data_IF_500670605361
#
_entry.id   IF_500670605361
#
_cell.length_a   1.000
_cell.length_b   1.000
_cell.length_c   1.000
_cell.angle_alpha   90.00
_cell.angle_beta   90.00
_cell.angle_gamma   90.00
#
_symmetry.space_group_name_H-M   'P 1'
#
loop_
_entity.id
_entity.type
_entity.pdbx_description
1 polymer ?
#
# COMPACT_ATOMS: atom_id res chain seq x y z
N UNK A 1 -15.42 23.00 -1.09
CA UNK A 1 -14.05 22.50 -1.54
C UNK A 1 -14.43 21.25 -2.28
N UNK A 2 -14.37 20.30 -3.08
CA UNK A 2 -14.70 19.13 -3.96
C UNK A 2 -13.31 18.14 -3.64
N UNK A 3 -13.45 17.33 -3.12
CA UNK A 3 -12.62 16.09 -2.57
C UNK A 3 -12.81 14.42 -3.23
N UNK A 4 -11.86 14.20 -4.10
CA UNK A 4 -12.01 12.70 -4.44
C UNK A 4 -11.21 11.73 -3.65
N UNK A 5 -11.69 10.62 -3.13
CA UNK A 5 -11.12 9.70 -2.90
C UNK A 5 -11.13 8.64 -3.68
N UNK A 6 -9.94 8.12 -4.26
CA UNK A 6 -9.77 6.82 -5.17
C UNK A 6 -9.22 5.79 -4.40
N UNK A 7 -9.97 4.92 -3.95
CA UNK A 7 -9.87 4.24 -3.07
C UNK A 7 -9.90 2.57 -3.65
N UNK A 8 -9.63 1.68 -2.90
CA UNK A 8 -9.31 0.28 -2.83
C UNK A 8 -10.91 -0.53 -3.65
N UNK A 9 -10.81 -1.44 -4.39
CA UNK A 9 -12.31 -2.16 -4.74
C UNK A 9 -12.54 -2.61 -3.78
N UNK A 10 -11.96 -3.54 -2.90
CA UNK A 10 -12.43 -4.36 -1.96
C UNK A 10 -13.09 -3.10 -0.34
N UNK A 11 -12.65 -1.86 -0.36
CA UNK A 11 -12.75 -0.97 0.52
C UNK A 11 -14.21 -0.10 -0.58
N UNK A 12 -14.29 -0.34 -1.31
CA UNK A 12 -15.79 0.29 -2.50
C UNK A 12 -16.75 -0.76 -2.02
N UNK A 13 -16.72 -1.85 -2.19
CA UNK A 13 -17.14 -3.01 -1.87
C UNK A 13 -17.86 -3.08 -0.38
N UNK A 14 -17.25 -3.00 0.83
CA UNK A 14 -17.41 -3.12 1.91
C UNK A 14 -17.41 -2.19 2.55
N UNK A 15 -17.41 -0.82 2.07
CA UNK A 15 -17.42 0.35 2.74
C UNK A 15 -18.27 0.77 4.09
N UNK A 16 -19.47 0.31 3.74
CA UNK A 16 -20.03 0.48 5.07
C UNK A 16 -20.07 -0.05 6.28
N UNK A 17 -19.23 -0.95 6.10
CA UNK A 17 -18.48 -2.27 7.02
C UNK A 17 -17.13 -1.35 7.62
N UNK A 18 -15.87 -0.86 6.84
CA UNK A 18 -14.56 -1.31 6.81
C UNK A 18 -14.41 -0.06 8.36
N UNK A 19 -14.63 0.16 9.69
CA UNK A 19 -14.03 1.17 10.27
C UNK A 19 -12.62 1.36 10.83
N UNK A 20 -11.67 0.09 10.15
CA UNK A 20 -10.62 -0.52 10.72
C UNK A 20 -9.61 0.04 9.30
N UNK A 21 -10.47 0.78 8.47
CA UNK A 21 -9.76 1.63 7.06
C UNK A 21 -9.72 3.24 7.38
N UNK A 22 -8.14 3.24 7.38
CA UNK A 22 -8.04 5.08 7.20
C UNK A 22 -8.82 5.38 6.42
N UNK A 23 -8.92 5.25 5.39
CA UNK A 23 -10.04 6.01 4.07
C UNK A 23 -11.08 6.69 4.94
N UNK A 24 -11.84 5.38 5.36
CA UNK A 24 -13.23 6.02 6.21
C UNK A 24 -13.22 7.26 7.10
N UNK A 25 -12.24 7.07 8.03
CA UNK A 25 -12.22 7.88 9.24
C UNK A 25 -11.67 9.24 8.22
N UNK A 26 -10.89 9.29 7.60
CA UNK A 26 -10.80 10.38 6.57
C UNK A 26 -11.50 11.19 5.84
N UNK A 27 -12.51 10.26 5.41
CA UNK A 27 -13.40 10.93 4.48
C UNK A 27 -14.83 11.26 5.40
N UNK A 28 -14.89 10.54 6.09
CA UNK A 28 -15.61 11.29 7.27
C UNK A 28 -15.45 12.52 8.23
N UNK A 29 -14.19 12.77 8.37
CA UNK A 29 -13.68 13.65 8.98
C UNK A 29 -13.78 14.73 7.84
N UNK A 30 -14.11 14.84 6.81
CA UNK A 30 -13.55 15.47 5.73
C UNK A 30 -15.77 15.86 5.47
N UNK A 31 -16.34 15.21 5.42
CA UNK A 31 -17.68 15.36 5.18
C UNK A 31 -18.24 16.10 6.50
N UNK A 32 -17.81 16.10 8.04
CA UNK A 32 -18.45 16.45 9.01
C UNK A 32 -17.30 17.83 9.05
N UNK A 33 -16.75 18.18 8.24
CA UNK A 33 -15.79 19.80 8.13
C UNK A 33 -16.73 20.10 7.20
N UNK A 34 -18.14 19.97 6.42
CA UNK A 34 -18.56 20.69 5.30
C UNK A 34 -17.88 20.46 4.05
N UNK A 35 -16.95 19.93 3.60
CA UNK A 35 -16.51 19.51 2.09
C UNK A 35 -17.44 18.24 1.63
N UNK A 36 -17.63 18.61 0.00
CA UNK A 36 -18.38 17.46 -0.47
C UNK A 36 -17.27 16.59 -0.92
N UNK A 37 -17.62 15.03 -0.81
CA UNK A 37 -16.60 13.82 -0.74
C UNK A 37 -17.13 13.26 -1.67
N UNK A 38 -16.42 12.73 -2.73
CA UNK A 38 -16.61 11.47 -3.91
C UNK A 38 -15.93 10.43 -3.43
N UNK A 39 -16.52 9.18 -3.80
CA UNK A 39 -15.15 8.12 -4.13
C UNK A 39 -15.53 7.64 -5.35
N UNK A 40 -14.29 6.83 -5.78
CA UNK A 40 -14.01 6.01 -6.64
C UNK A 40 -13.08 5.50 -7.02
N UNK A 41 -12.81 4.08 -7.57
CA UNK A 41 -11.71 2.90 -7.49
C UNK A 41 -11.17 3.14 -8.74
N UNK A 42 -9.88 2.91 -8.66
CA UNK A 42 -8.89 3.38 -10.12
C UNK A 42 -9.41 2.91 -11.75
N UNK A 43 -9.92 1.44 -11.65
CA UNK A 43 -10.40 1.10 -12.88
C UNK A 43 -11.98 1.95 -13.37
N UNK A 44 -12.07 2.78 -12.39
CA UNK A 44 -13.29 3.63 -12.90
C UNK A 44 -12.68 5.14 -13.40
N UNK A 45 -10.92 5.28 -13.08
CA UNK A 45 -10.67 6.36 -13.99
C UNK A 45 -10.56 6.33 -15.33
N UNK A 46 -10.81 7.24 -16.28
CA UNK A 46 -10.81 7.16 -17.67
C UNK A 46 -10.13 8.12 -18.53
N UNK A 47 -9.36 8.39 -19.36
CA UNK A 47 -9.55 9.30 -20.10
C UNK A 47 -9.92 9.75 -21.27
N UNK A 48 -10.88 10.87 -21.84
CA UNK A 48 -11.98 11.13 -22.78
C UNK A 48 -10.89 12.32 -23.53
N UNK A 49 -10.70 12.15 -24.56
CA UNK A 49 -9.81 13.63 -25.16
C UNK A 49 -9.07 14.84 -24.75
N UNK A 50 -8.22 13.63 -23.77
CA UNK A 50 -7.17 14.67 -22.90
C UNK A 50 -7.96 14.92 -21.46
N UNK A 51 -9.38 14.88 -21.25
CA UNK A 51 -9.92 14.99 -20.22
C UNK A 51 -9.75 14.10 -19.17
N UNK A 52 -9.23 14.22 -18.08
CA UNK A 52 -8.92 12.96 -16.82
C UNK A 52 -10.76 13.31 -16.29
N UNK A 53 -11.00 12.16 -16.47
CA UNK A 53 -12.55 11.51 -16.04
C UNK A 53 -12.71 10.61 -15.40
N UNK A 54 -13.75 10.52 -14.19
CA UNK A 54 -13.90 9.65 -13.22
C UNK A 54 -16.03 9.04 -13.42
N UNK A 55 -16.01 7.98 -12.72
CA UNK A 55 -17.08 7.10 -12.50
C UNK A 55 -17.41 7.63 -10.99
N UNK A 56 -17.89 8.83 -10.60
CA UNK A 56 -17.67 8.74 -8.99
C UNK A 56 -18.73 8.79 -8.26
N UNK A 57 -18.89 8.29 -7.16
CA UNK A 57 -20.06 8.18 -6.34
C UNK A 57 -19.89 9.45 -4.89
N UNK A 58 -21.00 9.99 -4.98
CA UNK A 58 -21.21 11.01 -3.80
C UNK A 58 -21.10 10.07 -2.35
N UNK A 59 -20.90 11.22 -1.44
CA UNK A 59 -20.47 10.01 -0.21
C UNK A 59 -21.62 11.27 0.74
N UNK A 60 -21.96 10.72 1.87
CA UNK A 60 -22.61 11.30 2.87
C UNK A 60 -22.53 10.31 4.76
N UNK A 61 -22.88 10.90 5.67
CA UNK A 61 -22.62 10.35 6.82
C UNK A 61 -24.63 10.08 6.62
N UNK A 62 -24.65 8.80 7.31
CA UNK A 62 -26.17 9.03 8.15
C UNK A 62 -26.25 7.86 9.21
N UNK A 63 -26.32 7.61 10.25
CA UNK A 63 -26.13 6.98 11.72
C UNK A 63 -24.96 6.84 12.02
N UNK A 64 -23.82 7.51 11.85
CA UNK A 64 -22.43 7.30 11.91
C UNK A 64 -21.51 6.86 11.47
N UNK A 65 -22.42 5.97 9.85
CA UNK A 65 -21.84 5.53 9.19
C UNK A 65 -21.60 6.18 7.60
N UNK A 66 -20.65 6.43 6.78
CA UNK A 66 -20.42 6.79 5.36
C UNK A 66 -21.22 5.96 4.90
N UNK A 67 -22.56 6.38 3.74
CA UNK A 67 -23.12 5.76 3.02
C UNK A 67 -22.51 6.60 1.54
N UNK A 68 -23.29 5.75 0.26
CA UNK A 68 -22.59 6.39 -1.23
C UNK A 68 -24.16 6.09 -1.50
N UNK A 69 -24.11 6.86 -2.93
CA UNK A 69 -25.19 7.32 -3.50
C UNK A 69 -25.47 5.99 -4.34
N UNK A 70 -26.27 5.80 -4.67
CA UNK A 70 -26.55 3.91 -5.79
C UNK A 70 -25.72 4.07 -7.02
N UNK A 71 -25.97 5.66 -7.75
CA UNK A 71 -25.66 5.76 -9.03
C UNK A 71 -24.33 6.90 -9.56
N UNK A 72 -23.81 6.29 -9.81
CA UNK A 72 -22.54 7.45 -10.24
C UNK A 72 -22.68 8.13 -11.38
N UNK A 73 -21.70 9.29 -10.92
CA UNK A 73 -22.02 10.29 -12.32
C UNK A 73 -20.31 10.47 -13.31
N UNK A 74 -20.59 10.72 -14.02
CA UNK A 74 -19.16 10.71 -14.89
C UNK A 74 -18.76 12.39 -14.30
N UNK A 75 -17.88 12.85 -13.70
CA UNK A 75 -16.99 13.79 -13.20
C UNK A 75 -15.83 14.20 -13.81
N UNK A 76 -15.29 15.28 -14.62
CA UNK A 76 -13.90 15.75 -14.93
C UNK A 76 -13.47 16.18 -13.41
N UNK A 77 -12.26 15.07 -13.59
CA UNK A 77 -11.30 15.61 -12.36
C UNK A 77 -10.17 16.81 -11.96
N UNK A 78 -10.93 17.66 -13.07
CA UNK A 78 -10.33 19.15 -12.89
C UNK A 78 -11.42 19.34 -11.98
N UNK A 79 -12.82 19.13 -11.49
CA UNK A 79 -13.69 19.86 -11.02
C UNK A 79 -13.26 19.66 -9.19
N UNK A 80 -12.77 18.46 -9.05
CA UNK A 80 -11.89 18.71 -7.37
C UNK A 80 -10.54 19.14 -7.36
N UNK A 81 -11.07 20.09 -5.40
CA UNK A 81 -9.37 20.75 -5.06
C UNK A 81 -8.74 19.73 -5.15
N UNK A 82 -9.41 18.68 -4.45
CA UNK A 82 -8.12 17.77 -3.69
C UNK A 82 -8.59 16.38 -4.37
N UNK A 83 -7.88 15.86 -4.61
CA UNK A 83 -7.74 13.66 -4.87
C UNK A 83 -6.79 13.25 -4.14
N UNK A 84 -7.29 12.23 -3.05
CA UNK A 84 -6.75 11.10 -2.30
C UNK A 84 -6.68 9.86 -3.32
N UNK A 85 -5.41 9.56 -3.92
CA UNK A 85 -5.43 8.08 -4.60
C UNK A 85 -4.68 7.24 -3.60
N UNK A 86 -5.56 6.35 -3.35
CA UNK A 86 -5.07 5.84 -2.12
C UNK A 86 -5.55 3.87 -2.04
N UNK A 87 -5.56 3.73 -3.20
CA UNK A 87 -5.87 2.11 -3.48
C UNK A 87 -4.45 1.09 -2.92
N UNK A 88 -4.63 0.11 -2.60
CA UNK A 88 -3.89 -0.90 -2.09
C UNK A 88 -2.85 -1.47 -3.10
N UNK A 89 -1.39 -1.73 -2.75
CA UNK A 89 -1.11 -2.85 -3.74
C UNK A 89 -2.05 -4.27 -4.33
N UNK A 90 -1.91 -4.51 -5.42
CA UNK A 90 -0.39 -4.50 -6.55
C UNK A 90 -0.68 -3.67 -7.04
N UNK A 91 0.85 -2.79 -7.39
CA UNK A 91 1.55 -1.94 -8.00
C UNK A 91 1.58 -2.29 -9.23
N UNK A 92 0.20 -2.55 -9.92
CA UNK A 92 0.52 -3.83 -11.59
C UNK A 92 0.37 -2.75 -12.49
N UNK A 93 0.28 -2.71 -13.84
CA UNK A 93 0.05 -2.49 -14.82
C UNK A 93 -1.29 -0.99 -14.75
N UNK A 94 -2.19 -1.62 -14.43
CA UNK A 94 -3.44 -1.12 -14.35
C UNK A 94 -3.21 0.09 -12.66
N UNK A 95 -2.67 -0.06 -11.81
CA UNK A 95 -2.06 0.70 -11.27
C UNK A 95 -1.45 2.23 -11.66
N UNK A 96 -0.47 1.87 -12.60
CA UNK A 96 0.33 2.68 -12.80
C UNK A 96 -0.12 3.55 -14.26
N UNK A 97 -1.17 2.71 -14.87
CA UNK A 97 -1.72 3.64 -16.16
C UNK A 97 -3.00 4.27 -15.42
N UNK A 98 -3.49 4.44 -14.14
CA UNK A 98 -4.36 5.05 -13.04
C UNK A 98 -3.55 6.38 -13.02
N UNK A 99 -2.35 6.33 -12.51
CA UNK A 99 -1.46 7.33 -12.07
C UNK A 99 -1.24 8.39 -13.26
N UNK A 100 -1.01 7.69 -14.67
CA UNK A 100 -0.88 8.38 -15.64
C UNK A 100 -2.17 9.18 -16.39
N UNK A 101 -3.34 8.80 -15.95
CA UNK A 101 -4.60 10.00 -15.74
C UNK A 101 -4.51 10.82 -15.58
N UNK A 102 -4.10 10.68 -13.90
CA UNK A 102 -4.10 12.14 -13.38
C UNK A 102 -3.03 12.90 -13.57
N UNK A 103 -1.49 12.80 -14.34
CA UNK A 103 -0.90 14.16 -15.20
C UNK A 103 -1.37 14.24 -15.76
N UNK A 104 -2.38 14.09 -16.23
CA UNK A 104 -3.56 14.88 -17.08
C UNK A 104 -4.70 16.19 -16.52
N UNK A 105 -3.90 16.22 -14.91
CA UNK A 105 -4.88 17.28 -14.33
C UNK A 105 -4.45 18.64 -14.86
N UNK A 106 -5.19 20.16 -14.83
CA UNK A 106 -5.01 21.25 -15.67
C UNK A 106 -4.02 22.03 -14.17
N UNK A 107 -3.23 21.30 -13.46
CA UNK A 107 -2.40 21.60 -12.21
C UNK A 107 -2.93 22.68 -11.26
N UNK A 108 -4.22 22.67 -11.47
CA UNK A 108 -5.13 23.31 -10.05
C UNK A 108 -5.66 22.49 -9.01
N UNK A 109 -5.35 21.18 -9.05
CA UNK A 109 -6.13 19.74 -8.17
C UNK A 109 -4.86 19.39 -7.46
N UNK A 110 -4.67 19.44 -6.36
CA UNK A 110 -3.69 18.49 -5.62
C UNK A 110 -4.04 17.24 -5.73
N UNK A 111 -3.04 16.65 -5.89
CA UNK A 111 -3.26 14.77 -5.89
C UNK A 111 -2.37 14.45 -4.79
N UNK A 112 -2.72 13.35 -3.78
CA UNK A 112 -2.23 13.19 -2.15
C UNK A 112 -2.76 11.26 -2.86
N UNK A 113 -1.16 10.67 -3.05
CA UNK A 113 0.13 11.21 -3.13
C UNK A 113 0.12 11.58 -4.80
N UNK A 114 1.43 12.30 -4.27
CA UNK A 114 1.54 12.82 -6.06
C UNK A 114 2.19 11.43 -6.98
N UNK A 115 1.27 11.21 -7.93
CA UNK A 115 1.07 10.33 -9.54
C UNK A 115 2.53 10.20 -9.54
N UNK A 116 3.50 10.95 -10.28
CA UNK A 116 4.67 10.98 -10.06
C UNK A 116 5.72 10.26 -9.10
N UNK A 117 5.24 10.77 -7.89
CA UNK A 117 5.88 9.97 -6.50
C UNK A 117 5.13 8.78 -6.33
N UNK A 118 4.31 8.73 -6.53
CA UNK A 118 3.60 6.88 -6.39
C UNK A 118 4.39 5.49 -7.55
N UNK A 119 4.90 6.57 -8.55
CA UNK A 119 5.48 5.56 -9.85
C UNK A 119 7.04 5.16 -9.20
N UNK A 120 7.97 6.52 -8.38
CA UNK A 120 9.16 6.70 -8.46
C UNK A 120 9.55 6.05 -7.06
N UNK A 121 8.45 5.80 -6.24
CA UNK A 121 8.90 5.86 -5.01
C UNK A 121 8.25 3.87 -4.56
N UNK A 122 8.34 3.17 -5.33
CA UNK A 122 8.66 1.62 -4.85
C UNK A 122 8.58 1.00 -3.46
N UNK A 123 7.68 1.21 -2.70
CA UNK A 123 8.22 1.12 -1.13
C UNK A 123 9.23 0.08 -0.67
N UNK A 124 9.57 -0.98 -1.55
CA UNK A 124 10.47 -2.01 -1.13
C UNK A 124 11.62 -1.34 -1.64
N UNK A 125 11.95 -0.90 -2.88
CA UNK A 125 13.20 -0.23 -3.50
C UNK A 125 13.03 0.65 -3.39
N UNK A 126 12.60 1.93 -3.03
CA UNK A 126 12.56 3.30 -2.06
C UNK A 126 13.89 3.33 -0.59
N UNK A 127 13.79 2.00 -0.22
CA UNK A 127 14.61 2.20 0.94
C UNK A 127 15.90 1.74 1.14
N UNK A 128 16.80 1.35 -0.73
CA UNK A 128 17.81 1.38 -1.00
C UNK A 128 18.56 2.75 -0.56
N UNK A 129 17.85 3.91 -0.97
CA UNK A 129 18.32 5.38 -0.30
C UNK A 129 18.55 5.83 0.81
N UNK A 130 18.44 4.90 1.80
CA UNK A 130 18.85 5.00 3.19
C UNK A 130 19.36 3.58 4.08
N UNK A 131 20.59 3.21 3.08
CA UNK A 131 21.73 2.54 3.35
C UNK A 131 21.81 1.81 4.91
N UNK A 132 21.93 2.94 5.48
CA UNK A 132 22.21 2.93 6.89
C UNK A 132 21.64 2.41 7.97
N UNK A 133 20.33 3.07 7.63
CA UNK A 133 19.32 2.24 8.35
C UNK A 133 18.43 0.97 8.07
N UNK A 134 18.92 0.08 7.15
CA UNK A 134 17.70 -0.81 6.30
C UNK A 134 18.72 -2.28 6.75
N UNK A 135 18.17 -2.84 7.02
CA UNK A 135 19.08 -4.27 6.27
C UNK A 135 19.42 -4.57 5.08
N UNK A 136 20.66 -5.54 5.27
CA UNK A 136 21.20 -5.85 3.93
C UNK A 136 20.56 -6.86 3.01
N UNK A 137 20.38 -6.10 1.36
CA UNK A 137 19.70 -6.57 0.80
C UNK A 137 19.93 -6.37 -0.73
N UNK A 138 19.68 -7.12 -1.05
CA UNK A 138 19.52 -7.35 -3.08
C UNK A 138 18.25 -7.19 -3.68
N UNK A 139 18.05 -7.09 -4.81
CA UNK A 139 17.10 -6.78 -5.77
C UNK A 139 17.15 -7.55 -7.06
N UNK A 140 17.01 -9.03 -7.19
CA UNK A 140 17.21 -9.27 -8.49
C UNK A 140 16.26 -10.68 -8.40
N UNK A 141 15.87 -11.15 -9.97
CA UNK A 141 15.95 -12.31 -10.40
C UNK A 141 16.32 -13.69 -10.78
N UNK A 142 17.78 -13.72 -10.33
CA UNK A 142 18.65 -14.39 -10.51
C UNK A 142 18.68 -15.76 -9.25
N UNK A 143 18.47 -16.40 -9.61
CA UNK A 143 18.67 -17.81 -8.73
C UNK A 143 19.96 -18.14 -8.37
N UNK A 144 21.01 -17.53 -8.88
CA UNK A 144 22.45 -17.83 -8.65
C UNK A 144 22.53 -16.44 -7.17
N UNK A 145 22.37 -15.69 -7.87
CA UNK A 145 22.78 -14.29 -6.74
C UNK A 145 21.54 -14.56 -5.24
N UNK A 146 20.87 -14.92 -5.63
CA UNK A 146 19.78 -15.18 -4.13
C UNK A 146 20.33 -16.14 -3.26
N UNK A 147 21.12 -17.46 -4.23
CA UNK A 147 21.36 -18.51 -3.17
C UNK A 147 23.06 -18.37 -2.77
N UNK A 148 23.76 -17.21 -3.12
CA UNK A 148 25.24 -16.65 -3.07
C UNK A 148 24.81 -15.72 -1.32
N UNK A 149 23.78 -14.98 -1.51
CA UNK A 149 23.11 -13.97 -0.80
C UNK A 149 22.55 -15.21 0.74
N UNK A 150 21.92 -16.14 0.50
CA UNK A 150 21.36 -16.83 1.42
C UNK A 150 22.74 -17.71 1.88
N UNK A 151 23.64 -18.35 1.58
CA UNK A 151 24.81 -18.41 1.96
C UNK A 151 25.64 -17.71 2.75
N UNK A 152 25.81 -16.20 2.23
CA UNK A 152 26.41 -15.51 3.10
C UNK A 152 25.83 -14.93 4.31
N UNK A 153 24.56 -14.62 3.94
CA UNK A 153 23.35 -14.62 5.56
C UNK A 153 22.79 -15.68 6.17
N UNK A 154 22.85 -16.87 6.00
CA UNK A 154 22.07 -18.06 6.34
C UNK A 154 20.90 -18.31 6.56
N UNK A 155 20.07 -16.72 6.69
CA UNK A 155 18.24 -16.31 6.88
C UNK A 155 18.43 -15.86 6.16
N UNK A 156 17.15 -15.52 5.07
CA UNK A 156 16.73 -14.35 4.11
C UNK A 156 15.47 -14.58 3.93
N UNK A 157 14.88 -13.29 3.96
CA UNK A 157 13.29 -12.68 3.47
C UNK A 157 13.59 -12.17 1.68
N UNK A 158 12.44 -13.17 1.16
CA UNK A 158 12.15 -12.89 -0.12
C UNK A 158 10.94 -12.39 -0.20
N UNK A 159 10.81 -10.98 -0.69
CA UNK A 159 9.71 -10.34 -0.86
C UNK A 159 9.31 -9.84 -2.44
N UNK A 160 8.36 -10.09 -2.95
CA UNK A 160 7.78 -9.54 -3.99
C UNK A 160 7.60 -8.26 -4.37
N UNK A 161 7.98 -7.46 -5.12
CA UNK A 161 8.37 -5.74 -4.80
C UNK A 161 6.78 -5.10 -5.07
N UNK A 162 5.51 -5.37 -5.69
CA UNK A 162 4.68 -4.83 -6.05
C UNK A 162 3.29 -5.16 -5.18
N UNK A 163 3.82 -6.29 -4.09
CA UNK A 163 2.65 -6.93 -3.57
C UNK A 163 2.32 -6.26 -1.22
N UNK A 164 1.50 -6.23 -1.01
CA UNK A 164 1.45 -5.79 0.33
C UNK A 164 0.69 -7.30 1.00
N UNK A 165 0.65 -6.96 2.45
CA UNK A 165 -0.29 -7.70 3.55
C UNK A 165 0.87 -9.15 3.56
N UNK A 166 2.04 -9.14 3.12
CA UNK A 166 2.86 -10.21 3.43
C UNK A 166 2.39 -11.65 2.21
N UNK A 167 2.51 -11.23 0.93
CA UNK A 167 1.45 -12.04 -0.28
C UNK A 167 2.88 -12.10 -0.60
N UNK A 168 2.98 -13.51 -1.04
CA UNK A 168 4.47 -14.16 -1.47
C UNK A 168 5.59 -13.61 -1.02
N UNK A 169 5.60 -13.41 0.55
CA UNK A 169 7.02 -13.53 1.12
C UNK A 169 7.07 -14.64 1.68
N UNK A 170 8.06 -15.25 1.53
CA UNK A 170 9.04 -16.15 1.89
C UNK A 170 9.75 -15.98 2.90
N UNK A 171 10.55 -17.02 4.16
CA UNK A 171 11.38 -16.99 4.59
C UNK A 171 12.15 -18.24 4.35
N UNK A 172 13.23 -18.17 4.45
CA UNK A 172 14.37 -18.87 3.68
C UNK A 172 15.54 -19.13 4.43
N UNK A 173 16.20 -20.27 5.05
CA UNK A 173 17.27 -20.62 5.87
C UNK A 173 18.67 -21.84 4.80
N UNK A 174 19.59 -21.62 4.68
CA UNK A 174 20.37 -22.59 4.07
C UNK A 174 20.26 -23.93 4.24
N UNK A 175 19.46 -24.40 5.45
CA UNK A 175 19.49 -25.66 5.11
C UNK A 175 18.15 -26.29 4.77
N UNK A 176 17.06 -25.18 4.16
CA UNK A 176 16.03 -25.42 3.85
C UNK A 176 15.87 -26.87 2.62
N UNK A 177 15.30 -27.68 2.50
CA UNK A 177 15.43 -28.41 1.71
C UNK A 177 14.53 -28.02 0.16
N UNK A 178 13.36 -27.13 0.27
CA UNK A 178 12.75 -26.47 -0.74
C UNK A 178 13.21 -24.98 -1.47
N UNK A 179 14.50 -25.16 -1.03
CA UNK A 179 15.17 -23.72 -1.55
C UNK A 179 15.03 -23.25 -2.96
N UNK A 180 15.17 -24.48 -3.56
CA UNK A 180 15.17 -24.10 -5.78
C UNK A 180 13.64 -23.70 -5.97
N UNK A 181 12.48 -24.30 -5.40
CA UNK A 181 10.57 -24.29 -5.51
C UNK A 181 10.58 -22.98 -4.83
N UNK A 182 11.13 -22.50 -3.97
CA UNK A 182 10.78 -20.99 -3.20
C UNK A 182 11.29 -20.08 -3.84
N UNK A 183 12.60 -20.47 -4.38
CA UNK A 183 13.48 -19.05 -5.57
C UNK A 183 12.70 -19.14 -6.62
N UNK A 184 12.44 -20.34 -7.27
CA UNK A 184 11.70 -20.30 -8.77
C UNK A 184 10.05 -19.95 -8.56
N UNK A 185 9.29 -20.20 -7.52
CA UNK A 185 8.29 -19.66 -7.17
C UNK A 185 8.08 -18.28 -7.16
N UNK A 186 9.00 -17.57 -6.10
CA UNK A 186 9.17 -16.47 -6.06
C UNK A 186 9.46 -15.43 -7.08
N UNK A 187 10.05 -15.87 -7.96
CA UNK A 187 10.78 -15.13 -9.44
C UNK A 187 10.23 -15.39 -10.64
N UNK A 188 8.74 -16.21 -10.34
CA UNK A 188 8.63 -16.96 -11.24
C UNK A 188 9.62 -17.36 -12.84
N UNK A 189 10.45 -18.41 -12.16
CA UNK A 189 11.51 -18.77 -12.85
C UNK A 189 12.49 -17.72 -13.20
N UNK A 190 13.10 -16.99 -12.34
CA UNK A 190 14.03 -15.72 -12.82
C UNK A 190 13.38 -14.70 -13.68
N UNK A 191 11.98 -14.61 -14.00
CA UNK A 191 11.33 -13.58 -14.80
C UNK A 191 10.67 -12.61 -13.91
N UNK A 192 11.14 -12.15 -12.50
CA UNK A 192 9.97 -11.59 -11.66
C UNK A 192 11.41 -11.40 -11.02
N UNK A 193 11.65 -9.87 -11.02
CA UNK A 193 12.54 -9.22 -9.72
C UNK A 193 12.08 -9.13 -8.43
N UNK A 194 12.72 -9.57 -7.19
CA UNK A 194 12.40 -9.88 -5.82
C UNK A 194 13.33 -9.24 -5.03
N UNK A 195 12.93 -8.48 -3.38
CA UNK A 195 14.00 -8.18 -2.85
C UNK A 195 13.83 -9.85 -2.19
N UNK A 196 15.47 -9.59 -1.54
CA UNK A 196 16.22 -10.52 -0.79
C UNK A 196 16.80 -9.81 0.40
N UNK A 197 15.99 -9.86 1.45
CA UNK A 197 16.50 -9.53 2.48
C UNK A 197 17.19 -10.06 3.41
N UNK A 198 18.22 -9.89 4.34
CA UNK A 198 18.48 -10.43 5.58
C UNK A 198 17.30 -10.42 6.69
N UNK A 199 17.09 -11.64 7.30
CA UNK A 199 16.36 -11.93 8.38
C UNK A 199 16.40 -11.29 9.50
N UNK A 200 15.32 -10.28 10.13
CA UNK A 200 15.46 -10.27 11.51
C UNK A 200 14.98 -10.66 12.13
N UNK A 201 15.67 -11.25 13.49
CA UNK A 201 15.35 -12.36 14.44
C UNK A 201 14.11 -11.72 15.32
N UNK A 202 14.69 -10.27 15.35
CA UNK A 202 13.40 -9.39 16.21
C UNK A 202 12.22 -9.04 16.19
N UNK A 203 12.09 -9.58 14.80
CA UNK A 203 10.96 -9.58 14.22
C UNK A 203 9.04 -10.25 15.07
N UNK A 204 10.24 -11.75 15.77
CA UNK A 204 9.71 -12.27 16.82
C UNK A 204 8.92 -11.42 17.89
N UNK A 205 9.73 -10.47 18.21
CA UNK A 205 8.62 -9.73 19.27
C UNK A 205 8.04 -8.40 18.34
N UNK A 206 7.61 -8.43 17.45
CA UNK A 206 6.71 -7.51 16.94
C UNK A 206 7.59 -6.55 15.91
N UNK A 207 7.08 -5.84 15.21
CA UNK A 207 7.43 -4.44 14.58
C UNK A 207 6.17 -3.15 15.11
N UNK A 208 6.88 -2.01 14.55
CA UNK A 208 6.52 -0.77 14.79
C UNK A 208 6.41 -0.46 13.82
N UNK A 209 4.82 0.58 13.84
CA UNK A 209 4.80 1.44 12.63
C UNK A 209 4.61 2.65 13.44
N UNK A 210 5.54 3.30 12.94
CA UNK A 210 5.27 4.88 12.98
C UNK A 210 4.76 5.48 12.49
N UNK A 211 3.91 6.63 12.97
CA UNK A 211 3.33 8.04 11.80
C UNK A 211 3.83 9.03 11.75
N UNK A 212 4.25 9.39 10.81
CA UNK A 212 4.77 10.56 10.24
C UNK A 212 3.68 11.65 9.65
N UNK A 213 3.14 12.95 9.98
CA UNK A 213 2.00 13.99 9.28
C UNK A 213 2.94 15.16 9.48
N UNK A 214 2.91 15.78 7.69
CA UNK A 214 3.93 16.93 7.75
C UNK A 214 5.57 16.97 8.31
N UNK A 215 6.05 16.01 8.66
CA UNK A 215 7.74 16.05 9.01
C UNK A 215 7.07 15.57 10.66
N UNK A 216 6.24 15.59 11.03
CA UNK A 216 6.11 15.52 12.35
C UNK A 216 5.66 14.04 12.73
N UNK A 217 6.34 13.47 14.07
CA UNK A 217 6.01 11.83 14.39
C UNK A 217 5.16 12.14 15.66
N UNK A 218 4.13 11.15 15.66
CA UNK A 218 3.56 11.02 16.42
C UNK A 218 4.32 10.28 17.67
N UNK A 219 4.04 10.20 18.77
CA UNK A 219 4.22 9.96 20.29
C UNK A 219 3.98 8.85 20.43
N UNK A 220 2.99 7.88 19.62
CA UNK A 220 2.67 7.08 19.94
C UNK A 220 2.64 6.05 18.30
N UNK A 221 3.13 4.93 18.25
CA UNK A 221 3.20 4.01 17.97
C UNK A 221 2.07 3.03 17.64
N UNK A 222 1.83 1.77 16.42
CA UNK A 222 1.05 0.70 16.27
C UNK A 222 2.02 -0.57 16.46
N UNK A 223 1.69 -1.26 17.31
CA UNK A 223 2.65 -2.06 17.69
C UNK A 223 1.99 -3.16 17.39
N UNK A 224 2.40 -4.09 16.04
CA UNK A 224 1.86 -5.51 15.96
C UNK A 224 2.81 -6.86 16.46
N UNK A 225 2.30 -7.69 16.64
CA UNK A 225 2.64 -9.01 17.86
C UNK A 225 2.43 -9.54 16.51
N UNK A 226 3.40 -10.54 16.79
CA UNK A 226 3.08 -11.69 15.82
C UNK A 226 2.67 -13.23 16.64
N UNK A 227 1.65 -14.05 16.38
CA UNK A 227 0.95 -15.14 17.03
C UNK A 227 2.28 -16.00 16.82
N UNK A 228 2.52 -17.15 17.61
CA UNK A 228 3.83 -17.64 17.74
C UNK A 228 4.32 -18.86 16.78
N UNK A 229 3.07 -18.97 15.80
CA UNK A 229 3.26 -20.30 14.82
C UNK A 229 3.07 -19.08 13.09
N UNK A 230 3.53 -18.11 12.93
CA UNK A 230 3.93 -17.65 11.88
C UNK A 230 3.96 -16.44 12.07
N UNK A 231 5.37 -16.22 10.98
CA UNK A 231 5.95 -15.04 10.99
C UNK A 231 5.71 -14.44 10.18
N UNK A 232 4.42 -14.62 9.82
CA UNK A 232 3.68 -13.45 8.56
C UNK A 232 2.76 -12.40 9.36
N UNK A 233 2.69 -11.50 9.69
CA UNK A 233 1.59 -11.13 9.81
C UNK A 233 -0.15 -11.47 9.85
N UNK A 234 -1.05 -11.85 10.29
CA UNK A 234 -2.12 -12.27 9.59
C UNK A 234 -2.98 -10.79 10.05
N UNK A 235 -3.16 -9.89 9.64
CA UNK A 235 -3.79 -8.71 9.72
C UNK A 235 -5.28 -8.77 9.72
N UNK A 236 -5.82 -9.39 10.12
CA UNK A 236 -7.48 -9.88 10.23
C UNK A 236 -7.89 -9.80 12.08
N UNK A 237 -6.86 -9.85 12.61
CA UNK A 237 -7.21 -10.10 14.33
C UNK A 237 -6.70 -9.03 14.81
N UNK A 238 -7.37 -8.04 15.40
CA UNK A 238 -7.64 -7.00 16.24
C UNK A 238 -6.25 -7.14 17.73
N UNK A 239 -6.40 -8.45 18.37
CA UNK A 239 -5.87 -8.98 19.14
C UNK A 239 -3.99 -8.68 18.89
N UNK A 240 -3.89 -8.58 17.86
CA UNK A 240 -2.17 -8.53 17.68
C UNK A 240 -1.98 -6.79 17.21
N UNK A 241 -2.59 -5.74 17.60
CA UNK A 241 -2.49 -4.83 17.80
C UNK A 241 -2.42 -3.84 19.28
N UNK A 242 -1.34 -3.34 19.03
CA UNK A 242 -1.21 -2.73 21.09
C UNK A 242 -1.05 -1.15 20.75
N UNK A 243 -1.37 -0.59 21.00
CA UNK A 243 -0.70 1.04 21.24
C UNK A 243 0.85 0.53 22.16
N UNK A 244 1.71 1.55 21.45
CA UNK A 244 3.38 1.74 21.57
C UNK A 244 3.89 3.09 21.71
N UNK A 245 4.65 2.80 22.75
CA UNK A 245 5.45 4.42 23.03
C UNK A 245 6.88 4.05 21.50
N UNK A 246 7.46 5.19 21.19
CA UNK A 246 8.56 5.83 20.57
C UNK A 246 9.50 5.70 21.48
N UNK A 247 10.26 4.71 22.00
CA UNK A 247 11.38 4.77 22.59
C UNK A 247 12.93 5.79 21.90
#
# INVERSE_FOLDING_TARGET
>A
MKILFVIDNLEFKYFEFNKLVTDFWLIKCFIQRGYEVDITTKDRLYLECKTPMGLTYKTDIKNEDIVKEKDFSKTNLNDYGVIFFRPDPPVDNDYINATYILDYLEGKTLVLNSAQGLRNANEKMFINNFPAIIPENIVTASDELIREFLHKKKEIVIKPLNYCFSRGVFYLNDTDKNIHTIIDTATNSGKTMVMVQEFLPDIAIGDKRLVYIDGEIFEECVCKIHGADDFKFNTHADKFFKRGEIL
#
